data_IF_398143188202
#
_entry.id   IF_398143188202
#
_cell.length_a   1.000
_cell.length_b   1.000
_cell.length_c   1.000
_cell.angle_alpha   90.00
_cell.angle_beta   90.00
_cell.angle_gamma   90.00
#
_symmetry.space_group_name_H-M   'P 1'
#
loop_
_entity.id
_entity.type
_entity.pdbx_description
1 polymer ?
#
# COMPACT_ATOMS: atom_id res chain seq x y z
N UNK A 1 -7.23 1.48 24.62
CA UNK A 1 -6.23 1.50 26.02
C UNK A 1 -6.58 2.13 26.47
N UNK A 2 -5.74 3.41 26.62
CA UNK A 2 -5.25 4.49 27.24
C UNK A 2 -6.95 5.47 27.58
N UNK A 3 -7.51 5.49 26.84
CA UNK A 3 -9.06 6.25 26.40
C UNK A 3 -9.96 5.46 27.12
N UNK A 4 -9.81 4.15 27.23
CA UNK A 4 -10.48 3.30 28.28
C UNK A 4 -10.46 3.43 29.82
N UNK A 5 -9.79 4.02 30.24
CA UNK A 5 -8.61 3.63 31.11
C UNK A 5 -9.03 5.88 31.87
N UNK A 6 -9.46 6.31 30.87
CA UNK A 6 -10.24 7.59 31.07
C UNK A 6 -11.40 7.62 31.57
N UNK A 7 -12.50 6.62 31.69
CA UNK A 7 -13.82 6.11 32.32
C UNK A 7 -13.66 5.74 33.41
N UNK A 8 -14.17 6.47 34.39
CA UNK A 8 -14.04 6.10 35.70
C UNK A 8 -14.74 4.97 36.56
N UNK A 9 -15.85 4.51 35.47
CA UNK A 9 -16.30 2.87 36.18
C UNK A 9 -15.04 2.01 35.64
N UNK A 10 -14.17 1.97 34.60
CA UNK A 10 -13.20 1.26 34.72
C UNK A 10 -12.08 1.30 35.44
N UNK A 11 -11.65 2.32 35.95
CA UNK A 11 -10.59 2.58 36.48
C UNK A 11 -10.40 1.98 37.88
N UNK A 12 -11.88 1.71 38.45
CA UNK A 12 -11.91 1.01 40.05
C UNK A 12 -11.82 -0.03 39.57
N UNK A 13 -12.57 -0.85 39.02
CA UNK A 13 -11.69 -1.96 38.65
C UNK A 13 -10.55 -3.09 38.24
N UNK A 14 -9.76 -1.59 37.92
CA UNK A 14 -7.86 -2.10 37.67
C UNK A 14 -7.18 -2.23 38.47
N UNK A 15 -6.90 -3.47 39.18
CA UNK A 15 -5.74 -2.69 40.09
C UNK A 15 -4.42 -2.64 39.65
N UNK A 16 -3.30 -2.35 40.50
CA UNK A 16 -1.69 -2.48 39.24
C UNK A 16 -1.23 -3.68 38.74
N UNK A 17 -1.66 -4.68 39.74
CA UNK A 17 -1.07 -6.17 39.00
C UNK A 17 -1.76 -6.44 37.86
N UNK A 18 -3.24 -5.81 37.44
CA UNK A 18 -3.57 -6.26 36.15
C UNK A 18 -3.28 -5.24 35.28
N UNK A 19 -2.36 -4.07 35.59
CA UNK A 19 -1.78 -3.24 34.73
C UNK A 19 -0.36 -3.97 34.21
N UNK A 20 0.13 -5.05 35.61
CA UNK A 20 1.49 -5.65 35.28
C UNK A 20 1.06 -5.93 34.19
N UNK A 21 0.11 -7.47 34.07
CA UNK A 21 -0.42 -8.46 33.54
C UNK A 21 -0.81 -7.93 32.06
N UNK A 22 -1.42 -6.55 31.96
CA UNK A 22 -1.54 -6.29 30.38
C UNK A 22 -0.35 -5.95 29.78
N UNK A 23 0.43 -4.99 30.58
CA UNK A 23 1.66 -4.69 29.99
C UNK A 23 2.71 -6.05 29.45
N UNK A 24 2.71 -6.88 30.34
CA UNK A 24 3.65 -8.16 29.90
C UNK A 24 2.69 -9.17 29.03
N UNK A 25 1.65 -8.93 28.97
CA UNK A 25 0.93 -9.72 27.52
C UNK A 25 1.60 -8.95 26.45
N UNK A 26 0.93 -7.18 26.29
CA UNK A 26 1.29 -6.74 25.50
C UNK A 26 2.89 -6.90 24.71
N UNK A 27 4.01 -7.00 25.51
CA UNK A 27 5.64 -6.88 25.69
C UNK A 27 5.66 -8.28 24.61
N UNK A 28 5.00 -9.39 25.42
CA UNK A 28 4.97 -10.74 24.67
C UNK A 28 4.57 -10.82 23.69
N UNK A 29 3.22 -10.03 23.31
CA UNK A 29 2.70 -10.39 21.88
C UNK A 29 3.64 -9.25 21.15
N UNK A 30 3.93 -8.08 21.42
CA UNK A 30 5.31 -7.10 20.19
C UNK A 30 6.15 -7.95 20.25
N UNK A 31 6.84 -8.93 21.19
CA UNK A 31 8.61 -9.34 21.17
C UNK A 31 8.78 -9.75 19.87
N UNK A 32 7.90 -11.15 19.36
CA UNK A 32 8.60 -11.58 18.02
C UNK A 32 9.15 -10.39 16.88
N UNK A 33 8.30 -9.06 17.02
CA UNK A 33 8.22 -8.52 15.86
C UNK A 33 9.68 -7.05 16.33
N UNK A 34 9.40 -6.80 17.46
CA UNK A 34 10.83 -6.57 17.93
C UNK A 34 12.09 -7.05 17.86
N UNK A 35 12.29 -8.25 18.35
CA UNK A 35 14.11 -8.92 18.45
C UNK A 35 14.12 -9.19 16.85
N UNK A 36 12.73 -9.42 15.87
CA UNK A 36 13.23 -9.83 14.46
C UNK A 36 13.18 -8.27 14.03
N UNK A 37 12.82 -6.69 14.19
CA UNK A 37 13.29 -6.20 13.64
C UNK A 37 14.59 -5.00 14.58
N UNK A 38 15.08 -5.28 15.45
CA UNK A 38 16.71 -5.50 16.21
C UNK A 38 17.45 -6.34 14.96
N UNK A 39 16.87 -7.05 14.96
CA UNK A 39 18.07 -8.21 14.02
C UNK A 39 18.21 -7.92 12.42
N UNK A 40 17.22 -7.24 12.10
CA UNK A 40 17.12 -6.67 10.62
C UNK A 40 17.55 -5.13 10.80
N UNK A 41 18.67 -4.14 11.65
CA UNK A 41 18.89 -3.29 11.48
C UNK A 41 17.91 -2.13 11.57
N UNK A 42 16.66 -2.41 12.15
CA UNK A 42 15.37 -1.67 12.33
C UNK A 42 14.72 -1.15 11.16
N UNK A 43 14.33 -2.06 10.36
CA UNK A 43 14.25 -1.94 8.98
C UNK A 43 12.97 -1.17 9.14
N UNK A 44 11.84 -2.13 9.71
CA UNK A 44 10.31 -1.49 9.48
C UNK A 44 10.33 0.12 10.25
N UNK A 45 11.57 0.24 11.25
CA UNK A 45 11.28 1.62 12.14
C UNK A 45 11.55 2.67 10.61
N UNK A 46 12.71 2.11 10.04
CA UNK A 46 13.42 3.29 9.13
C UNK A 46 12.51 3.24 7.79
N UNK A 47 11.72 2.71 7.33
CA UNK A 47 10.67 2.41 6.06
C UNK A 47 9.51 3.17 6.34
N UNK A 48 8.84 3.18 7.99
CA UNK A 48 7.97 3.94 8.76
C UNK A 48 8.38 5.47 8.85
N UNK A 49 9.28 5.50 9.30
CA UNK A 49 9.97 7.28 8.83
C UNK A 49 9.86 7.56 7.98
N UNK A 50 10.40 6.89 6.98
CA UNK A 50 10.89 7.71 5.54
C UNK A 50 8.88 7.77 4.79
N UNK A 51 8.16 6.65 4.66
CA UNK A 51 6.80 6.87 4.41
C UNK A 51 6.17 8.11 5.24
N UNK A 52 6.28 7.93 6.73
CA UNK A 52 5.90 9.08 7.63
C UNK A 52 6.58 10.39 7.01
N UNK A 53 7.21 11.02 5.88
CA UNK A 53 7.63 11.79 6.10
C UNK A 53 8.40 13.03 6.44
N UNK A 54 8.81 12.71 8.31
CA UNK A 54 8.97 13.28 9.21
C UNK A 54 10.23 14.39 9.21
N UNK A 55 10.76 14.32 8.01
CA UNK A 55 11.78 15.14 7.41
C UNK A 55 11.30 16.61 7.16
N UNK A 56 10.05 16.68 6.14
CA UNK A 56 9.70 17.44 5.57
C UNK A 56 8.50 17.97 6.50
N UNK A 57 8.70 17.44 7.77
CA UNK A 57 7.19 17.90 8.82
C UNK A 57 6.75 19.22 8.66
N UNK A 58 5.61 19.87 8.62
CA UNK A 58 5.05 21.00 8.56
C UNK A 58 3.54 21.24 9.60
N UNK A 59 3.50 21.50 10.64
CA UNK A 59 2.17 21.81 11.80
C UNK A 59 0.99 22.15 10.47
N UNK A 60 0.41 21.38 9.92
CA UNK A 60 -1.02 22.17 9.28
C UNK A 60 -2.35 21.74 9.77
N UNK A 61 -2.88 22.31 10.68
CA UNK A 61 -4.55 21.56 11.04
C UNK A 61 -5.32 21.31 10.12
N UNK A 62 -5.26 22.19 8.58
CA UNK A 62 -5.95 21.46 6.89
C UNK A 62 -5.35 20.37 7.02
N UNK A 63 -4.46 19.86 6.94
CA UNK A 63 -3.98 18.44 6.44
C UNK A 63 -4.93 17.40 7.79
N UNK A 64 -5.08 18.08 8.77
CA UNK A 64 -5.42 16.83 10.14
C UNK A 64 -6.93 16.59 9.95
N UNK A 65 -7.77 18.01 9.24
CA UNK A 65 -8.81 18.08 8.21
C UNK A 65 -9.42 17.22 7.39
N UNK A 66 -8.48 17.31 6.25
CA UNK A 66 -8.52 16.56 5.05
C UNK A 66 -8.59 14.87 5.56
N UNK A 67 -7.17 14.89 6.51
CA UNK A 67 -7.50 13.38 7.11
C UNK A 67 -8.57 12.94 7.60
N UNK A 68 -9.22 13.72 8.55
CA UNK A 68 -10.50 13.12 9.01
C UNK A 68 -11.79 12.76 7.62
N UNK A 69 -11.85 13.52 6.86
CA UNK A 69 -12.61 13.75 5.49
C UNK A 69 -12.05 12.59 4.46
N UNK A 70 -10.85 11.98 4.32
CA UNK A 70 -10.43 10.84 3.77
C UNK A 70 -10.64 10.04 4.63
N UNK A 71 -11.18 9.49 5.94
CA UNK A 71 -12.12 8.41 6.52
C UNK A 71 -13.06 8.27 5.75
N UNK A 72 -13.92 9.36 5.57
CA UNK A 72 -15.25 8.83 4.41
C UNK A 72 -14.93 8.16 3.44
N UNK A 73 -13.66 8.56 3.11
CA UNK A 73 -13.22 7.42 1.62
C UNK A 73 -13.09 5.76 2.43
N UNK A 74 -12.52 5.74 3.50
CA UNK A 74 -12.00 4.40 4.01
C UNK A 74 -13.21 3.13 4.32
N UNK A 75 -14.33 4.31 4.97
CA UNK A 75 -15.42 3.14 5.48
C UNK A 75 -16.55 3.55 4.60
N UNK A 76 -16.68 4.09 4.04
CA UNK A 76 -18.01 4.60 2.90
C UNK A 76 -18.45 5.92 4.34
N UNK A 77 -18.81 6.81 2.98
CA UNK A 77 -19.80 8.17 3.68
C UNK A 77 -20.86 8.01 4.46
N UNK A 78 -21.67 7.25 4.12
CA UNK A 78 -22.84 7.17 4.87
C UNK A 78 -22.65 6.01 6.25
N UNK A 79 -21.80 4.74 6.14
CA UNK A 79 -21.43 4.87 7.48
C UNK A 79 -20.76 5.36 8.20
N UNK A 80 -19.92 6.74 8.08
CA UNK A 80 -19.71 7.56 8.58
C UNK A 80 -20.01 8.65 9.36
N UNK A 81 -21.68 9.10 8.57
CA UNK A 81 -22.60 9.74 9.15
C UNK A 81 -23.27 8.78 10.17
N UNK A 82 -23.50 7.46 10.33
CA UNK A 82 -24.00 6.28 10.99
C UNK A 82 -23.13 5.94 12.26
N UNK A 83 -21.83 6.32 12.46
CA UNK A 83 -20.73 6.25 13.50
C UNK A 83 -21.21 7.26 14.35
N UNK A 84 -20.92 8.75 13.74
CA UNK A 84 -21.71 10.19 14.28
C UNK A 84 -22.88 9.99 14.93
N UNK A 85 -23.82 9.50 14.46
CA UNK A 85 -25.44 9.09 15.06
C UNK A 85 -25.36 8.20 15.93
N UNK A 86 -24.55 6.74 16.21
CA UNK A 86 -24.60 6.24 17.38
C UNK A 86 -23.29 6.72 18.42
N UNK A 87 -22.69 7.61 18.21
CA UNK A 87 -21.92 8.73 19.22
C UNK A 87 -22.59 9.20 20.00
N UNK A 88 -23.34 9.87 19.38
CA UNK A 88 -24.54 11.00 19.63
C UNK A 88 -25.91 10.18 20.09
N UNK A 89 -25.91 8.85 20.58
CA UNK A 89 -27.00 7.80 21.12
C UNK A 89 -26.53 6.99 22.23
N UNK A 90 -27.20 6.57 22.74
CA UNK A 90 -27.14 5.72 23.77
C UNK A 90 -27.12 4.05 23.14
N UNK A 91 -26.16 3.25 23.22
CA UNK A 91 -26.21 2.26 22.84
C UNK A 91 -24.94 1.41 24.06
N UNK A 92 -25.20 0.16 24.08
CA UNK A 92 -24.64 -0.80 25.09
C UNK A 92 -23.17 -0.76 24.56
N UNK A 93 -22.04 -0.70 25.66
CA UNK A 93 -20.98 -0.50 25.91
C UNK A 93 -20.16 0.91 25.40
N UNK A 94 -20.66 1.72 24.73
CA UNK A 94 -20.31 2.75 24.12
C UNK A 94 -19.12 3.30 24.32
N UNK A 95 -18.81 3.49 25.56
CA UNK A 95 -17.28 4.01 26.32
C UNK A 95 -16.53 3.16 25.94
N UNK A 96 -16.43 1.83 26.07
CA UNK A 96 -15.64 0.25 25.77
C UNK A 96 -15.41 0.81 24.09
N UNK A 97 -16.21 0.77 23.81
CA UNK A 97 -16.15 0.91 21.75
C UNK A 97 -15.14 1.74 21.35
N UNK A 98 -15.63 3.37 22.21
CA UNK A 98 -14.75 4.42 21.66
C UNK A 98 -13.73 4.33 22.06
N UNK A 99 -13.25 3.82 23.50
CA UNK A 99 -12.08 3.66 23.83
C UNK A 99 -10.99 2.85 23.02
N UNK A 100 -11.55 1.80 21.92
CA UNK A 100 -10.77 1.36 21.13
C UNK A 100 -10.71 2.20 19.66
N UNK A 101 -11.63 2.66 19.25
CA UNK A 101 -12.19 3.42 18.00
C UNK A 101 -11.05 4.88 18.17
N UNK A 102 -11.08 5.84 19.12
CA UNK A 102 -10.42 7.10 18.98
C UNK A 102 -8.54 6.87 19.39
N UNK A 103 -8.46 6.29 19.94
CA UNK A 103 -7.05 6.33 20.22
C UNK A 103 -6.15 6.74 18.84
N UNK A 104 -6.26 5.91 17.98
CA UNK A 104 -6.38 5.39 16.32
C UNK A 104 -6.17 6.57 16.04
N UNK A 105 -7.77 7.13 15.91
CA UNK A 105 -7.92 8.11 15.14
C UNK A 105 -7.22 9.23 15.21
N UNK A 106 -6.88 9.70 16.51
CA UNK A 106 -6.47 10.86 16.97
C UNK A 106 -4.91 11.11 16.98
N UNK A 107 -4.17 9.90 17.09
CA UNK A 107 -3.40 9.46 17.01
C UNK A 107 -2.26 9.91 15.53
N UNK A 108 -3.52 9.09 14.51
CA UNK A 108 -2.50 9.58 13.45
C UNK A 108 -3.40 11.02 12.55
N UNK A 109 -4.61 11.13 13.24
CA UNK A 109 -4.79 12.35 13.01
C UNK A 109 -3.92 13.59 13.45
N UNK A 110 -3.34 13.37 14.66
CA UNK A 110 -1.94 14.24 14.83
C UNK A 110 -1.20 14.12 14.07
N UNK A 111 -0.23 13.07 13.21
CA UNK A 111 0.14 12.72 12.75
C UNK A 111 0.38 13.25 11.07
N UNK A 112 -1.49 13.53 11.20
CA UNK A 112 -1.45 14.14 9.89
C UNK A 112 -1.37 15.22 9.78
N UNK A 113 -1.21 16.02 10.52
CA UNK A 113 -1.57 17.47 10.97
C UNK A 113 0.58 17.96 11.08
N UNK A 114 1.03 16.44 11.19
CA UNK A 114 2.50 16.81 11.69
C UNK A 114 3.49 16.88 9.98
N UNK A 115 3.17 15.45 9.55
CA UNK A 115 3.29 15.02 8.32
C UNK A 115 2.03 14.64 7.44
N UNK A 116 2.32 14.01 5.99
CA UNK A 116 1.41 13.27 5.32
C UNK A 116 1.33 12.09 6.17
N UNK A 117 0.06 11.71 6.17
CA UNK A 117 -0.53 10.16 6.54
C UNK A 117 -1.20 9.63 5.45
N UNK A 118 -1.00 8.33 5.18
CA UNK A 118 -2.27 7.73 4.44
C UNK A 118 -3.37 6.91 5.12
N UNK A 119 -4.60 7.82 4.67
CA UNK A 119 -5.81 7.46 4.88
C UNK A 119 -6.34 5.94 5.54
N UNK A 120 -5.36 4.99 5.23
CA UNK A 120 -5.57 3.40 5.52
C UNK A 120 -4.84 3.57 7.38
N UNK A 121 -3.85 4.11 7.27
CA UNK A 121 -3.23 4.09 8.48
C UNK A 121 -4.54 4.13 10.10
N UNK A 122 -5.42 4.62 10.08
CA UNK A 122 -6.49 4.37 11.06
C UNK A 122 -7.54 3.30 10.73
N UNK A 123 -6.85 2.86 10.32
CA UNK A 123 -8.16 1.62 9.91
C UNK A 123 -8.60 0.52 11.25
N UNK A 124 -7.42 0.75 12.54
CA UNK A 124 -7.47 0.28 13.55
C UNK A 124 -8.86 0.51 14.30
N UNK A 125 -9.45 2.11 13.71
CA UNK A 125 -10.56 2.63 14.47
C UNK A 125 -11.91 2.10 14.13
N UNK A 126 -11.77 1.07 12.82
CA UNK A 126 -13.55 1.05 12.48
C UNK A 126 -14.14 -0.35 12.65
N UNK A 127 -13.09 -1.47 13.21
CA UNK A 127 -13.36 -2.48 13.89
C UNK A 127 -14.76 -2.19 15.22
N UNK A 128 -14.38 -1.42 15.85
CA UNK A 128 -15.19 -1.10 16.92
C UNK A 128 -16.31 -0.47 16.96
N UNK A 129 -15.92 0.79 15.68
CA UNK A 129 -17.17 1.91 15.09
C UNK A 129 -18.38 0.75 14.37
N UNK A 130 -17.64 0.10 13.96
CA UNK A 130 -19.10 -1.04 13.29
C UNK A 130 -19.81 -1.52 13.94
N UNK A 131 -19.12 -2.33 15.30
CA UNK A 131 -19.86 -2.62 16.75
C UNK A 131 -20.79 -2.08 16.83
N UNK A 132 -20.03 -0.04 17.28
CA UNK A 132 -21.01 0.43 17.64
C UNK A 132 -22.27 0.76 17.05
N UNK A 133 -22.25 0.91 15.61
CA UNK A 133 -23.30 0.98 14.58
C UNK A 133 -24.48 0.17 14.55
N UNK A 134 -23.46 -1.56 14.86
CA UNK A 134 -24.58 -2.40 14.92
C UNK A 134 -25.41 -2.22 16.07
N UNK A 135 -25.07 -1.84 17.35
CA UNK A 135 -25.60 -1.62 18.08
C UNK A 135 -26.27 -0.08 18.33
N UNK A 136 -26.02 0.28 17.35
CA UNK A 136 -27.56 1.96 17.27
C UNK A 136 -28.12 1.05 16.01
N UNK A 137 -27.87 0.35 15.64
CA UNK A 137 -29.10 0.15 14.28
C UNK A 137 -30.36 -0.84 14.87
N UNK A 138 -29.43 -1.64 15.81
CA UNK A 138 -30.47 -2.51 16.63
C UNK A 138 -31.11 -2.15 17.80
N UNK A 139 -31.93 -3.16 18.54
CA UNK A 139 -32.88 -2.92 19.99
C UNK A 139 -31.38 -3.29 20.88
N UNK A 140 -32.31 -3.83 22.44
CA UNK A 140 -31.93 -4.09 23.46
C UNK A 140 -31.88 -5.78 23.63
N UNK A 141 -32.90 -5.98 22.01
CA UNK A 141 -33.10 -7.49 21.80
C UNK A 141 -32.64 -7.78 20.67
N UNK A 142 -31.73 -7.24 20.19
CA UNK A 142 -31.42 -7.53 18.48
C UNK A 142 -32.39 -7.16 17.24
N UNK A 143 -33.36 -6.72 17.76
CA UNK A 143 -34.33 -6.30 16.99
C UNK A 143 -33.97 -5.02 15.91
N UNK A 144 -33.77 -5.30 14.57
CA UNK A 144 -33.89 -4.34 13.56
C UNK A 144 -34.14 -2.83 13.70
N UNK A 145 -34.38 -2.00 14.43
CA UNK A 145 -34.89 -0.36 14.34
C UNK A 145 -34.53 0.43 13.25
N UNK A 146 -33.94 0.20 12.49
CA UNK A 146 -32.90 1.03 11.36
C UNK A 146 -32.65 0.58 10.20
N UNK A 147 -34.05 -0.06 9.68
CA UNK A 147 -33.70 -0.63 8.44
C UNK A 147 -33.24 0.17 7.01
N UNK A 148 -33.72 1.10 7.34
CA UNK A 148 -33.56 2.22 5.90
C UNK A 148 -31.67 2.87 6.26
N UNK A 149 -31.26 2.29 7.31
CA UNK A 149 -29.70 3.33 7.68
C UNK A 149 -29.22 2.26 7.06
N UNK A 150 -29.10 0.61 7.88
CA UNK A 150 -28.71 -0.39 6.67
C UNK A 150 -28.69 -0.32 5.55
N UNK A 151 -30.26 -0.55 4.88
CA UNK A 151 -30.08 0.00 2.75
C UNK A 151 -29.58 1.36 2.54
N UNK A 152 -28.65 2.01 2.91
CA UNK A 152 -28.22 3.28 2.53
C UNK A 152 -26.81 2.53 3.19
N UNK A 153 -26.36 2.55 3.72
CA UNK A 153 -24.86 2.05 4.20
C UNK A 153 -24.40 0.75 3.25
N UNK A 154 -25.19 -0.36 2.92
CA UNK A 154 -25.16 -1.12 2.06
C UNK A 154 -25.26 -0.69 0.59
N UNK A 155 -25.91 0.43 0.30
CA UNK A 155 -26.28 0.84 -1.44
C UNK A 155 -25.39 1.72 -1.32
N UNK A 156 -24.39 2.78 -0.63
CA UNK A 156 -23.41 3.34 -0.68
C UNK A 156 -22.06 2.83 -0.70
N UNK A 157 -21.86 1.75 0.29
CA UNK A 157 -20.42 0.94 -0.05
C UNK A 157 -20.59 0.28 -1.16
N UNK A 158 -21.60 -0.34 -1.72
CA UNK A 158 -21.83 -1.24 -2.83
C UNK A 158 -22.00 -0.30 -4.10
N UNK A 159 -22.32 1.07 -3.85
CA UNK A 159 -22.38 2.08 -5.32
C UNK A 159 -21.05 2.04 -5.51
N UNK A 160 -19.77 2.60 -4.60
CA UNK A 160 -18.63 3.26 -4.67
C UNK A 160 -17.81 2.00 -5.13
N UNK A 161 -17.82 0.66 -4.49
CA UNK A 161 -17.04 -0.83 -4.70
C UNK A 161 -17.51 -0.84 -6.34
N UNK A 162 -18.60 -0.71 -6.72
CA UNK A 162 -19.27 -0.48 -8.40
C UNK A 162 -18.11 0.57 -9.22
N UNK A 163 -18.35 1.51 -8.29
CA UNK A 163 -17.44 3.02 -9.55
C UNK A 163 -16.04 2.65 -9.26
N UNK A 164 -15.39 1.78 -8.52
CA UNK A 164 -13.98 1.79 -8.25
C UNK A 164 -14.00 0.40 -9.22
N UNK A 165 -14.77 -0.68 -9.26
CA UNK A 165 -14.63 -1.72 -10.12
C UNK A 165 -14.83 -1.30 -11.59
N UNK A 166 -15.84 -0.45 -12.05
CA UNK A 166 -16.31 0.23 -13.79
C UNK A 166 -14.63 0.47 -13.74
N UNK A 167 -14.21 1.51 -12.80
CA UNK A 167 -13.04 2.30 -13.19
C UNK A 167 -11.75 1.43 -13.34
N UNK A 168 -11.84 0.60 -12.49
CA UNK A 168 -10.96 -0.63 -12.84
C UNK A 168 -10.72 -1.25 -14.66
N UNK A 169 -11.78 -1.48 -14.60
CA UNK A 169 -12.40 -2.14 -16.03
C UNK A 169 -12.05 -1.32 -17.41
N UNK A 170 -12.50 -0.15 -17.13
CA UNK A 170 -12.56 0.78 -18.26
C UNK A 170 -10.97 1.49 -18.14
N UNK A 171 -10.71 1.84 -17.18
CA UNK A 171 -9.60 2.48 -16.67
C UNK A 171 -9.55 4.09 -17.17
N UNK A 172 -10.92 4.73 -16.77
CA UNK A 172 -11.01 5.39 -17.01
C UNK A 172 -12.14 5.93 -15.74
N UNK A 173 -12.30 7.53 -15.35
CA UNK A 173 -13.03 7.82 -14.26
C UNK A 173 -14.21 8.87 -14.99
N UNK A 174 -13.91 8.87 -16.52
CA UNK A 174 -15.12 9.24 -17.23
C UNK A 174 -14.92 10.69 -17.30
N UNK A 175 -15.39 11.77 -17.14
CA UNK A 175 -15.56 13.19 -16.67
C UNK A 175 -14.77 13.60 -15.11
N UNK A 176 -14.75 12.72 -14.34
CA UNK A 176 -13.84 12.70 -13.21
C UNK A 176 -12.72 12.81 -13.36
N UNK A 177 -12.14 11.83 -14.80
CA UNK A 177 -10.44 11.57 -15.09
C UNK A 177 -9.65 12.51 -14.68
N UNK A 178 -8.78 12.23 -13.73
CA UNK A 178 -7.82 13.18 -13.47
C UNK A 178 -6.37 13.51 -14.91
N UNK A 179 -6.44 14.33 -14.88
CA UNK A 179 -5.36 14.35 -16.24
C UNK A 179 -4.30 13.45 -16.21
N UNK A 180 -4.04 13.40 -14.98
CA UNK A 180 -2.65 12.13 -14.50
C UNK A 180 -3.78 10.67 -14.67
N UNK A 181 -4.07 10.47 -15.52
CA UNK A 181 -4.96 8.59 -15.24
C UNK A 181 -3.97 7.71 -14.14
N UNK A 182 -4.90 7.82 -12.55
CA UNK A 182 -3.94 6.98 -12.50
C UNK A 182 -3.94 5.52 -12.04
N UNK A 183 -4.53 5.38 -13.27
CA UNK A 183 -4.64 3.35 -13.49
C UNK A 183 -3.24 3.40 -14.54
N UNK A 184 -2.77 4.50 -15.37
CA UNK A 184 -2.09 4.43 -16.45
C UNK A 184 -0.81 3.46 -15.68
N UNK A 185 -0.44 3.29 -14.22
CA UNK A 185 0.71 2.11 -14.27
C UNK A 185 1.03 1.14 -14.56
N UNK A 186 -0.69 0.49 -14.83
CA UNK A 186 -1.16 -0.52 -14.55
C UNK A 186 -1.60 -1.53 -16.21
N UNK A 187 -1.17 -0.14 -17.14
CA UNK A 187 -2.06 -0.32 -18.65
C UNK A 187 -0.67 -0.69 -19.26
N UNK A 188 -0.86 -1.69 -20.52
CA UNK A 188 0.12 -1.71 -21.46
C UNK A 188 0.89 -2.97 -20.92
N UNK A 189 0.82 -3.55 -20.20
CA UNK A 189 1.59 -4.55 -19.97
C UNK A 189 1.68 -5.96 -20.66
N UNK A 190 0.57 -5.85 -21.02
CA UNK A 190 0.54 -7.52 -21.85
C UNK A 190 1.52 -6.98 -23.65
N UNK A 191 0.94 -6.03 -23.95
CA UNK A 191 1.74 -5.61 -25.07
C UNK A 191 3.38 -5.33 -24.91
N UNK A 192 3.99 -4.93 -23.55
CA UNK A 192 5.28 -5.04 -23.27
C UNK A 192 5.62 -6.60 -23.11
N UNK A 193 5.22 -7.48 -22.40
CA UNK A 193 4.98 -9.06 -22.32
C UNK A 193 5.39 -9.58 -23.38
N UNK A 194 4.16 -9.22 -24.23
CA UNK A 194 4.63 -9.56 -25.83
C UNK A 194 5.67 -9.81 -26.47
N UNK A 195 5.95 -8.28 -26.66
CA UNK A 195 7.32 -7.78 -27.38
C UNK A 195 8.55 -8.02 -27.01
N UNK A 196 8.74 -8.18 -25.53
CA UNK A 196 9.93 -8.55 -24.99
C UNK A 196 9.75 -10.25 -24.74
N UNK A 197 9.07 -11.00 -24.47
CA UNK A 197 8.80 -12.20 -24.55
C UNK A 197 9.61 -12.82 -25.98
N UNK A 198 8.71 -12.16 -27.53
CA UNK A 198 9.52 -11.88 -28.34
C UNK A 198 10.76 -11.86 -28.57
N UNK A 199 11.52 -11.01 -28.55
CA UNK A 199 12.72 -10.57 -28.74
C UNK A 199 13.71 -11.54 -28.19
N UNK A 200 13.57 -11.74 -26.88
CA UNK A 200 14.04 -12.95 -25.96
C UNK A 200 13.62 -14.53 -26.44
N UNK A 201 13.19 -14.88 -27.35
CA UNK A 201 12.53 -16.08 -27.16
C UNK A 201 13.75 -16.98 -28.13
N UNK A 202 15.06 -16.59 -28.07
CA UNK A 202 16.16 -17.32 -28.85
C UNK A 202 16.69 -17.55 -27.93
N UNK A 203 16.47 -16.69 -26.39
CA UNK A 203 17.99 -17.14 -25.17
C UNK A 203 16.87 -17.65 -23.81
N UNK A 204 16.65 -18.55 -23.61
CA UNK A 204 15.73 -19.83 -23.00
C UNK A 204 16.72 -19.24 -21.47
N UNK A 205 16.10 -19.32 -20.50
CA UNK A 205 16.60 -18.85 -19.07
C UNK A 205 17.46 -17.81 -19.33
N UNK A 206 17.39 -16.70 -19.68
CA UNK A 206 17.86 -15.45 -20.14
C UNK A 206 17.63 -14.84 -18.79
N UNK A 207 17.82 -13.88 -18.42
CA UNK A 207 18.08 -12.94 -17.56
C UNK A 207 17.56 -11.28 -17.69
N UNK A 208 16.47 -10.94 -17.81
CA UNK A 208 16.53 -9.57 -17.31
C UNK A 208 16.66 -8.61 -16.46
N UNK A 209 17.36 -7.97 -16.93
CA UNK A 209 17.67 -6.54 -15.94
C UNK A 209 16.52 -5.57 -16.09
N UNK A 210 16.19 -4.80 -15.15
CA UNK A 210 14.91 -3.88 -14.88
C UNK A 210 16.00 -2.64 -14.05
N UNK A 211 15.36 -1.38 -13.73
CA UNK A 211 15.72 -0.08 -13.35
C UNK A 211 15.05 0.27 -12.74
N UNK A 212 13.39 0.01 -12.26
CA UNK A 212 12.52 0.67 -11.97
C UNK A 212 11.66 -0.57 -11.34
N UNK A 213 11.37 -0.21 -9.65
CA UNK A 213 10.91 -1.21 -9.12
C UNK A 213 9.06 -1.99 -9.75
N UNK A 214 8.31 -0.94 -10.30
CA UNK A 214 7.21 -1.07 -10.94
C UNK A 214 7.56 -1.99 -12.13
N UNK A 215 8.21 -1.98 -13.03
CA UNK A 215 9.03 -2.78 -14.15
C UNK A 215 9.29 -4.00 -13.38
N UNK A 216 10.02 -4.17 -12.53
CA UNK A 216 10.08 -5.51 -11.81
C UNK A 216 9.03 -6.45 -11.40
N UNK A 217 8.35 -5.56 -10.54
CA UNK A 217 7.23 -6.49 -10.07
C UNK A 217 6.16 -7.03 -11.24
N UNK A 218 5.92 -6.59 -12.65
CA UNK A 218 5.31 -6.31 -12.95
C UNK A 218 5.40 -7.64 -14.42
N UNK A 219 7.23 -7.54 -14.71
CA UNK A 219 7.66 -8.37 -15.35
C UNK A 219 7.88 -9.68 -14.61
N UNK A 220 8.27 -9.67 -13.06
CA UNK A 220 8.16 -10.94 -12.34
C UNK A 220 7.19 -11.90 -12.13
N UNK A 221 5.82 -10.78 -12.07
CA UNK A 221 4.87 -11.48 -12.34
C UNK A 221 4.34 -12.07 -14.03
N UNK A 222 4.53 -11.48 -14.42
CA UNK A 222 4.36 -12.07 -16.10
C UNK A 222 5.22 -13.18 -16.27
N UNK A 223 6.69 -13.25 -16.14
CA UNK A 223 7.36 -14.50 -15.95
C UNK A 223 7.60 -15.94 -15.07
N UNK A 224 6.45 -15.53 -14.18
CA UNK A 224 6.80 -16.38 -12.81
C UNK A 224 6.60 -18.02 -13.37
N UNK A 225 6.02 -18.25 -14.09
CA UNK A 225 5.94 -19.53 -14.65
C UNK A 225 6.93 -20.23 -16.05
N UNK A 226 8.02 -19.36 -15.92
CA UNK A 226 8.76 -19.52 -16.74
C UNK A 226 10.36 -19.49 -16.18
N UNK A 227 10.96 -19.76 -16.92
CA UNK A 227 12.44 -19.91 -16.92
C UNK A 227 13.57 -18.85 -16.48
N UNK A 228 12.89 -17.42 -17.06
CA UNK A 228 13.37 -15.85 -17.33
C UNK A 228 12.97 -15.58 -15.96
N UNK A 229 14.32 -15.21 -15.53
CA UNK A 229 14.94 -14.93 -14.00
C UNK A 229 15.13 -13.19 -13.96
N UNK A 230 13.80 -12.56 -13.41
CA UNK A 230 13.69 -11.04 -13.15
C UNK A 230 15.31 -10.44 -12.61
N UNK A 231 15.72 -9.66 -12.45
CA UNK A 231 16.44 -8.99 -11.64
C UNK A 231 16.64 -7.24 -11.76
N UNK A 232 17.01 -6.37 -10.45
CA UNK A 232 17.07 -5.52 -10.63
C UNK A 232 18.27 -4.56 -10.74
N UNK A 233 18.68 -3.59 -11.56
CA UNK A 233 20.01 -2.64 -11.22
C UNK A 233 19.53 -1.67 -9.84
N UNK A 234 20.77 -1.86 -8.94
CA UNK A 234 20.69 -1.20 -8.13
C UNK A 234 21.98 -0.66 -8.10
N UNK A 235 21.91 0.83 -7.93
CA UNK A 235 23.03 2.00 -9.14
C UNK A 235 24.03 2.73 -7.96
N UNK A 236 23.15 2.39 -6.07
CA UNK A 236 23.57 3.06 -5.17
C UNK A 236 24.04 2.11 -3.85
N UNK A 237 23.61 0.66 -4.43
CA UNK A 237 23.72 -0.42 -3.80
C UNK A 237 23.18 -0.61 -2.53
N UNK A 238 22.33 0.58 -2.23
CA UNK A 238 21.32 0.46 -0.89
C UNK A 238 20.10 0.79 -1.11
N UNK A 239 19.47 -0.60 -0.56
CA UNK A 239 18.16 -1.03 -1.09
C UNK A 239 17.28 -0.36 -0.62
N UNK A 240 16.59 0.29 -1.68
CA UNK A 240 15.09 1.13 -1.60
C UNK A 240 14.12 0.09 -1.34
N UNK A 241 14.04 -0.16 -2.22
CA UNK A 241 12.95 -1.27 -1.55
C UNK A 241 13.32 -2.88 -1.89
N UNK A 242 12.19 -3.75 -1.43
CA UNK A 242 12.43 -4.96 -1.76
C UNK A 242 12.95 -5.75 -3.05
N UNK A 243 12.77 -5.40 -4.27
CA UNK A 243 13.51 -6.09 -5.35
C UNK A 243 14.54 -5.66 -4.85
N UNK A 244 15.39 -4.67 -5.03
CA UNK A 244 16.30 -4.06 -5.10
C UNK A 244 17.52 -4.64 -3.72
N UNK A 245 16.04 -5.38 -2.56
CA UNK A 245 17.24 -6.14 -1.20
C UNK A 245 17.27 -7.64 -1.31
N UNK A 246 16.51 -8.06 -2.49
CA UNK A 246 16.66 -9.59 -2.40
C UNK A 246 16.65 -9.96 -4.28
N UNK A 247 16.68 -8.93 -4.78
CA UNK A 247 16.76 -9.10 -6.66
C UNK A 247 17.13 -8.86 -7.04
N UNK A 248 18.35 -7.72 -6.73
CA UNK A 248 19.39 -7.16 -7.27
C UNK A 248 20.16 -7.87 -8.25
N UNK A 249 20.53 -7.06 -9.10
CA UNK A 249 21.27 -8.39 -10.34
C UNK A 249 22.86 -8.05 -9.98
N UNK A 250 23.77 -9.44 -10.11
CA UNK A 250 25.23 -9.43 -9.51
C UNK A 250 25.41 -9.96 -10.74
N UNK A 251 26.71 -9.58 -11.24
CA UNK A 251 27.27 -9.85 -12.34
C UNK A 251 27.98 -11.34 -12.01
N UNK A 252 27.73 -12.03 -12.83
CA UNK A 252 28.07 -13.45 -12.67
C UNK A 252 29.68 -13.83 -13.82
N UNK A 253 29.56 -13.26 -14.72
CA UNK A 253 30.56 -13.15 -15.38
C UNK A 253 30.81 -14.47 -16.70
N UNK A 254 29.89 -15.14 -16.57
CA UNK A 254 29.41 -16.59 -17.14
C UNK A 254 29.02 -16.80 -18.95
N UNK A 255 29.07 -15.39 -19.40
CA UNK A 255 28.95 -15.53 -21.30
C UNK A 255 27.79 -15.18 -21.20
N UNK A 256 26.79 -15.17 -20.50
CA UNK A 256 25.45 -15.68 -20.41
C UNK A 256 24.39 -14.14 -21.09
N UNK A 257 23.49 -14.34 -22.06
CA UNK A 257 22.88 -13.39 -22.29
C UNK A 257 22.08 -12.87 -21.32
N UNK A 258 21.88 -11.40 -21.26
CA UNK A 258 21.07 -10.63 -20.23
C UNK A 258 20.18 -9.85 -20.90
N UNK A 259 19.16 -8.93 -20.98
CA UNK A 259 18.40 -8.05 -21.31
C UNK A 259 17.96 -6.44 -20.31
N UNK A 260 18.35 -5.64 -21.01
CA UNK A 260 17.82 -4.56 -20.37
C UNK A 260 16.58 -4.08 -20.66
N UNK A 261 16.12 -3.69 -19.75
CA UNK A 261 14.43 -3.25 -19.66
C UNK A 261 14.50 -1.93 -19.07
N UNK A 262 14.41 -0.81 -19.62
CA UNK A 262 14.57 0.41 -19.86
C UNK A 262 13.43 1.62 -20.21
N UNK A 263 13.17 2.79 -19.48
CA UNK A 263 12.67 3.93 -20.23
C UNK A 263 13.57 4.76 -21.17
N UNK A 264 15.02 4.57 -20.58
CA UNK A 264 16.27 5.07 -21.20
C UNK A 264 16.38 4.83 -22.60
N UNK A 265 16.52 5.89 -23.35
CA UNK A 265 17.30 5.40 -25.06
C UNK A 265 17.78 5.06 -25.05
N UNK A 266 19.09 4.98 -24.18
CA UNK A 266 20.34 4.49 -24.24
C UNK A 266 20.66 3.08 -22.71
N UNK A 267 21.47 1.98 -23.04
CA UNK A 267 21.95 1.56 -22.44
C UNK A 267 22.59 1.87 -20.88
N UNK A 268 21.78 1.39 -19.74
CA UNK A 268 22.32 1.68 -18.51
C UNK A 268 24.26 1.33 -18.74
N UNK A 269 24.75 2.22 -17.83
CA UNK A 269 26.14 1.21 -17.61
C UNK A 269 26.16 0.54 -16.78
N UNK A 270 26.10 -0.63 -16.46
CA UNK A 270 25.79 -1.83 -15.60
C UNK A 270 27.32 -2.55 -15.55
N UNK A 271 27.79 -2.31 -14.69
CA UNK A 271 29.41 -3.29 -14.29
C UNK A 271 29.04 -4.43 -14.94
N UNK A 272 30.11 -5.23 -15.68
CA UNK A 272 30.02 -6.48 -16.13
C UNK A 272 28.88 -7.04 -16.94
N UNK A 273 28.29 -6.10 -17.50
CA UNK A 273 27.56 -6.29 -18.79
C UNK A 273 28.26 -5.48 -19.72
N UNK A 274 28.63 -6.30 -21.30
CA UNK A 274 29.20 -5.79 -22.45
C UNK A 274 27.24 -5.83 -23.55
N UNK A 275 27.05 -4.41 -23.70
CA UNK A 275 25.88 -4.40 -24.89
C UNK A 275 26.15 -4.76 -26.26
N UNK A 276 25.80 -5.67 -26.95
CA UNK A 276 25.84 -6.03 -28.38
C UNK A 276 25.30 -5.33 -29.33
N UNK A 277 24.53 -4.41 -28.89
CA UNK A 277 23.91 -2.89 -29.96
C UNK A 277 22.72 -3.95 -30.31
N UNK A 278 22.41 -4.83 -30.19
CA UNK A 278 20.61 -5.36 -30.95
C UNK A 278 20.17 -4.75 -29.42
N UNK A 279 18.74 -4.15 -30.03
CA UNK A 279 17.53 -3.89 -28.90
C UNK A 279 16.34 -3.88 -30.06
N UNK A 280 15.27 -3.76 -29.07
CA UNK A 280 13.86 -3.81 -30.05
C UNK A 280 13.05 -2.23 -29.00
N UNK A 281 11.96 -1.80 -29.79
CA UNK A 281 11.21 -0.93 -28.99
C UNK A 281 9.51 -1.71 -28.58
N UNK A 282 9.66 -1.17 -27.23
CA UNK A 282 7.75 -1.91 -26.93
C UNK A 282 7.10 -0.59 -27.09
N UNK A 283 5.95 -0.46 -27.18
CA UNK A 283 5.64 0.81 -27.12
C UNK A 283 4.15 0.42 -27.09
N UNK A 284 3.60 0.90 -25.91
CA UNK A 284 2.01 0.71 -25.05
C UNK A 284 1.38 1.94 -25.16
N UNK A 285 0.42 2.46 -25.22
CA UNK A 285 -0.67 3.40 -24.85
C UNK A 285 -1.50 2.97 -23.74
N UNK A 286 -1.09 4.20 -23.12
CA UNK A 286 -1.27 3.81 -21.29
C UNK A 286 -2.61 5.24 -20.68
N UNK A 287 -2.30 5.61 -21.63
CA UNK A 287 -3.85 7.16 -21.38
C UNK A 287 -3.72 7.23 -22.91
N UNK A 288 -4.86 8.43 -22.88
CA UNK A 288 -5.41 9.26 -24.20
C UNK A 288 -4.45 10.15 -24.69
N UNK A 289 -3.44 10.30 -23.44
CA UNK A 289 -2.52 11.40 -23.92
C UNK A 289 -0.91 10.60 -23.82
N UNK A 290 -0.84 9.87 -23.66
CA UNK A 290 0.57 8.98 -23.37
C UNK A 290 0.78 7.40 -23.46
N UNK A 291 2.08 7.09 -23.55
CA UNK A 291 2.48 6.09 -24.00
C UNK A 291 3.64 6.06 -23.25
N UNK A 292 3.74 4.04 -22.62
CA UNK A 292 5.32 4.18 -22.21
C UNK A 292 5.91 3.27 -23.59
N UNK A 293 7.29 3.72 -23.58
CA UNK A 293 7.93 2.97 -23.92
C UNK A 293 9.35 2.55 -23.41
N UNK A 294 9.05 1.33 -23.74
CA UNK A 294 10.78 0.53 -23.22
C UNK A 294 11.55 -0.27 -24.09
N UNK A 295 12.69 0.42 -23.43
CA UNK A 295 14.19 -0.20 -24.92
C UNK A 295 14.21 -1.51 -23.97
N UNK A 296 14.54 -2.18 -24.60
CA UNK A 296 15.36 -3.88 -24.33
C UNK A 296 16.36 -3.55 -25.04
N UNK A 297 17.86 -3.92 -24.51
CA UNK A 297 18.66 -4.13 -25.00
C UNK A 297 19.27 -5.22 -24.65
N UNK A 298 19.66 -6.05 -25.52
CA UNK A 298 20.59 -7.45 -25.20
C UNK A 298 22.37 -7.08 -24.87
N UNK A 299 22.81 -7.62 -23.77
CA UNK A 299 24.20 -7.31 -23.64
C UNK A 299 24.42 -9.26 -23.15
N UNK A 300 25.98 -9.15 -22.93
CA UNK A 300 26.49 -10.35 -22.18
C UNK A 300 26.91 -10.42 -20.66
N UNK A 301 26.53 -10.95 -19.64
CA UNK A 301 27.22 -10.78 -18.54
C UNK A 301 28.67 -11.54 -18.31
N UNK A 302 29.54 -10.58 -18.78
CA UNK A 302 31.00 -11.09 -19.35
C UNK A 302 32.13 -10.08 -19.02
N UNK A 303 33.00 -9.65 -18.33
CA UNK A 303 33.69 -8.76 -17.99
C UNK A 303 34.53 -8.57 -19.74
N UNK A 304 34.99 -7.14 -20.02
CA UNK A 304 35.93 -6.90 -20.88
C UNK A 304 37.18 -7.66 -20.51
#
# INVERSE_FOLDING_TARGET
GIIWLMNRQFRQLMRLRDWGVFLLSALIVISPNLIWNWQNGFATISHLEHNANIRDASISIISGLHFLVSQAAVTGPVLLLAVVMAISTSVKHKAFLLAFMAPPLIVITIQAMISEANANWAILAWPPAIILVSGWLCDGASRLKRPWWLGFIGASNTGVIGLVWLMCITGSMGILTPSSDPLRHLRGWDIHHADISEFISPHPGATIITDRRVTTALLTHRFRDTDIRIRIFDSDSTPSNHYEAYFSFLPSANDQPVFLVTESRQPLNIDGVAWTGAMTISQARISNQRERILYVFEGIDGTD
#
